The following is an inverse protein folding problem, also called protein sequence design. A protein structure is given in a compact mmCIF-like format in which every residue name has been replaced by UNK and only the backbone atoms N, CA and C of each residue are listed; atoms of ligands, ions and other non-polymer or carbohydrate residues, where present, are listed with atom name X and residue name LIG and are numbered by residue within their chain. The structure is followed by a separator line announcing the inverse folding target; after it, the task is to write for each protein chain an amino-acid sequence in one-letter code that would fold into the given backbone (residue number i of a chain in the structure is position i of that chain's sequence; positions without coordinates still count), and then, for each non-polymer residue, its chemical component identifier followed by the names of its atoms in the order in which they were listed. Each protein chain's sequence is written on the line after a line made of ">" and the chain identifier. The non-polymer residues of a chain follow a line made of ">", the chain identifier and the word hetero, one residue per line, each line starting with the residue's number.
data_IF_753815612458
#
_entry.id   IF_753815612458
#
_cell.length_a   1.000
_cell.length_b   1.000
_cell.length_c   1.000
_cell.angle_alpha   90.00
_cell.angle_beta   90.00
_cell.angle_gamma   90.00
#
_symmetry.space_group_name_H-M   'P 1'
#
loop_
_entity.id
_entity.type
_entity.pdbx_description
1 polymer ?
#
# COMPACT_ATOMS: atom_id res chain seq x y z
N UNK A 1 15.28 9.02 9.62
CA UNK A 1 14.77 7.72 8.37
C UNK A 1 12.98 8.10 8.13
N UNK A 2 12.81 7.97 7.48
CA UNK A 2 11.69 8.23 6.52
C UNK A 2 10.41 6.84 6.58
N UNK A 3 9.34 7.90 6.81
CA UNK A 3 8.01 7.02 7.03
C UNK A 3 7.83 6.04 5.61
N UNK A 4 6.97 5.01 5.57
CA UNK A 4 6.19 4.68 4.67
C UNK A 4 5.16 5.07 3.70
N UNK A 5 5.05 5.38 2.66
CA UNK A 5 3.88 5.29 2.20
C UNK A 5 3.53 4.25 1.11
N UNK A 6 2.35 4.20 0.12
CA UNK A 6 1.79 3.29 -0.52
C UNK A 6 1.67 4.49 -1.61
N UNK A 7 1.88 5.75 -1.44
CA UNK A 7 2.19 6.72 -2.51
C UNK A 7 2.95 7.35 -2.08
N UNK A 8 4.68 7.34 -2.17
CA UNK A 8 5.62 7.81 -1.77
C UNK A 8 5.56 9.46 -2.71
N UNK A 9 6.39 10.73 -1.37
CA UNK A 9 6.78 11.79 -2.03
C UNK A 9 7.92 11.56 -2.74
N UNK A 10 8.93 10.73 -2.31
CA UNK A 10 10.15 10.52 -2.70
C UNK A 10 10.32 9.42 -3.90
N UNK A 11 11.62 9.12 -4.16
CA UNK A 11 12.11 7.59 -4.28
C UNK A 11 13.63 7.46 -3.85
N UNK A 12 14.09 6.63 -4.04
CA UNK A 12 15.69 6.12 -3.50
C UNK A 12 16.20 5.70 -4.67
N UNK A 13 17.37 5.93 -4.63
CA UNK A 13 17.93 6.02 -6.25
C UNK A 13 19.53 5.60 -5.75
N UNK A 14 19.81 4.79 -6.17
CA UNK A 14 21.43 4.45 -6.10
C UNK A 14 22.48 5.21 -7.36
N UNK A 15 23.25 5.94 -6.98
CA UNK A 15 23.87 6.20 -8.33
C UNK A 15 24.57 5.53 -8.22
N UNK A 16 25.23 5.49 -9.49
CA UNK A 16 26.32 4.68 -10.16
C UNK A 16 27.50 5.28 -9.33
N UNK A 17 29.01 4.65 -9.74
CA UNK A 17 30.34 5.20 -9.45
C UNK A 17 30.40 6.16 -10.15
N UNK A 18 30.23 7.54 -9.88
CA UNK A 18 30.62 8.66 -10.83
C UNK A 18 32.19 8.96 -10.73
N UNK A 19 32.77 8.41 -10.10
CA UNK A 19 34.42 8.02 -9.82
C UNK A 19 34.57 7.92 -8.72
N UNK A 20 35.64 6.92 -8.85
CA UNK A 20 36.51 6.23 -7.36
C UNK A 20 35.92 5.80 -6.39
N UNK A 21 35.10 4.39 -7.41
CA UNK A 21 34.23 3.57 -6.55
C UNK A 21 32.97 3.88 -5.37
N UNK A 22 32.84 5.34 -5.29
CA UNK A 22 32.19 6.20 -4.39
C UNK A 22 30.02 5.52 -5.10
N UNK A 23 29.51 4.83 -3.94
CA UNK A 23 28.03 4.88 -4.22
C UNK A 23 27.50 5.42 -3.92
N UNK A 24 26.38 6.90 -3.71
CA UNK A 24 25.47 7.13 -3.00
C UNK A 24 24.15 6.63 -3.13
N UNK A 25 23.88 6.54 -2.08
CA UNK A 25 22.24 6.91 -2.24
C UNK A 25 21.74 8.16 -2.22
N UNK A 26 20.65 8.64 -3.27
CA UNK A 26 20.05 9.88 -3.58
C UNK A 26 18.64 9.58 -3.15
N UNK A 27 17.83 10.70 -2.47
CA UNK A 27 16.18 11.22 -2.41
C UNK A 27 16.15 12.00 -3.53
N UNK A 28 15.00 11.34 -4.11
CA UNK A 28 14.78 12.31 -5.55
C UNK A 28 12.98 12.86 -5.14
N UNK A 29 12.73 13.30 -5.00
CA UNK A 29 11.41 14.43 -5.02
C UNK A 29 10.67 13.60 -6.49
N UNK A 30 9.80 13.18 -6.49
CA UNK A 30 8.67 13.02 -7.74
C UNK A 30 7.76 13.63 -7.76
N UNK A 31 7.59 14.69 -7.30
CA UNK A 31 6.54 15.68 -7.27
C UNK A 31 7.61 17.08 -6.78
N UNK A 32 6.54 18.13 -7.01
CA UNK A 32 6.92 19.62 -6.10
C UNK A 32 6.47 19.25 -4.90
N UNK A 33 7.92 19.24 -3.49
CA UNK A 33 7.12 19.04 -1.67
C UNK A 33 7.22 20.45 -1.24
N UNK A 34 6.14 20.82 -0.77
CA UNK A 34 5.97 22.01 0.31
C UNK A 34 6.50 22.05 1.54
N UNK A 35 6.57 23.42 1.46
CA UNK A 35 7.29 23.54 3.27
C UNK A 35 5.86 22.80 4.35
N UNK A 36 6.61 22.11 5.48
CA UNK A 36 5.45 21.15 6.21
C UNK A 36 4.57 19.83 5.63
N UNK A 37 5.31 19.66 4.58
CA UNK A 37 4.79 18.05 3.80
C UNK A 37 5.99 17.19 4.21
N UNK A 38 5.33 16.33 4.92
CA UNK A 38 6.06 14.96 4.87
C UNK A 38 6.71 13.88 4.22
N UNK A 39 8.10 13.68 4.28
CA UNK A 39 8.46 13.14 3.37
C UNK A 39 9.17 11.87 3.17
N UNK A 40 8.41 10.90 2.50
CA UNK A 40 7.56 9.56 2.67
C UNK A 40 8.09 8.83 1.46
N UNK A 41 9.03 7.80 2.04
CA UNK A 41 8.94 6.82 1.12
C UNK A 41 8.36 5.45 0.60
N UNK A 42 8.54 4.48 -0.32
CA UNK A 42 8.15 3.26 -0.89
C UNK A 42 9.35 2.43 -0.36
N UNK A 43 9.16 1.45 1.00
CA UNK A 43 10.00 0.43 1.69
C UNK A 43 10.29 -0.62 0.60
N UNK A 44 9.06 -0.66 0.09
CA UNK A 44 9.47 -2.07 -1.24
C UNK A 44 8.48 -1.49 -2.45
N UNK A 45 9.02 -2.12 -4.04
CA UNK A 45 8.66 -1.71 -5.03
C UNK A 45 6.94 -2.18 -5.01
N UNK A 46 7.47 -3.62 -4.69
CA UNK A 46 6.12 -4.38 -5.29
C UNK A 46 5.04 -3.83 -4.01
N UNK A 47 5.39 -3.05 -3.09
CA UNK A 47 3.77 -2.37 -2.71
C UNK A 47 3.15 -1.46 -2.80
N UNK A 48 3.65 -1.22 -4.35
CA UNK A 48 2.84 -0.29 -5.12
C UNK A 48 1.88 -0.58 -5.96
N UNK A 49 2.29 -2.02 -6.20
CA UNK A 49 1.20 -2.94 -7.37
C UNK A 49 0.26 -4.07 -6.07
N UNK A 50 0.75 -4.37 -5.11
CA UNK A 50 -0.08 -5.72 -4.38
C UNK A 50 -1.47 -5.02 -3.82
N UNK A 51 -1.94 -5.84 -3.75
CA UNK A 51 -3.40 -5.66 -3.17
C UNK A 51 -3.61 -5.16 -1.52
N UNK A 52 -4.40 -4.26 -1.36
CA UNK A 52 -4.20 -4.01 0.44
C UNK A 52 -3.49 -4.96 1.55
N UNK A 53 -4.34 -6.11 1.42
CA UNK A 53 -4.21 -7.40 2.30
C UNK A 53 -2.49 -8.23 2.19
N UNK A 54 -2.46 -7.69 1.03
CA UNK A 54 -0.68 -8.34 0.96
C UNK A 54 0.29 -6.96 1.32
N UNK A 55 -0.14 -6.05 0.52
CA UNK A 55 0.54 -4.90 1.44
C UNK A 55 0.68 -5.05 3.09
N UNK A 56 -0.20 -4.95 3.42
CA UNK A 56 -0.60 -4.89 4.86
C UNK A 56 0.34 -6.11 5.58
N UNK A 57 -0.23 -7.15 5.15
CA UNK A 57 0.54 -8.55 5.34
C UNK A 57 2.07 -7.97 5.69
N UNK A 58 2.83 -7.98 4.24
CA UNK A 58 3.81 -7.48 4.38
C UNK A 58 4.44 -6.37 4.88
N UNK A 59 3.79 -5.45 5.49
CA UNK A 59 4.21 -4.10 6.33
C UNK A 59 4.60 -4.93 7.75
N UNK A 60 3.33 -5.42 8.24
CA UNK A 60 3.48 -6.35 9.29
C UNK A 60 4.39 -7.14 9.59
N UNK A 61 4.89 -7.88 8.88
CA UNK A 61 5.42 -8.52 9.05
C UNK A 61 7.20 -8.54 9.08
N UNK A 62 7.48 -7.60 8.15
CA UNK A 62 8.91 -6.81 8.29
C UNK A 62 8.90 -5.72 9.07
N UNK A 63 7.94 -4.78 9.19
CA UNK A 63 7.98 -3.38 10.09
C UNK A 63 7.00 -3.23 11.11
N UNK A 64 6.27 -4.51 11.06
CA UNK A 64 5.02 -4.34 12.21
C UNK A 64 4.03 -2.97 12.48
N UNK A 65 3.66 -2.62 11.37
CA UNK A 65 2.48 -1.57 11.47
C UNK A 65 2.09 -1.69 10.02
N UNK A 66 0.68 -0.93 10.20
CA UNK A 66 -0.35 -0.81 9.44
C UNK A 66 -0.52 0.34 8.59
N UNK A 67 -0.39 0.62 7.29
CA UNK A 67 -0.45 1.36 6.25
C UNK A 67 -1.89 2.15 6.55
N UNK A 68 -2.43 3.63 6.98
CA UNK A 68 -3.52 4.19 6.73
C UNK A 68 -3.40 5.08 5.71
N UNK A 69 -2.80 5.32 4.54
CA UNK A 69 -2.45 6.22 3.92
C UNK A 69 -4.09 5.90 2.94
N UNK A 70 -4.79 7.31 2.45
CA UNK A 70 -5.95 7.36 1.67
C UNK A 70 -6.36 5.83 0.73
N UNK A 71 -5.60 5.64 0.05
CA UNK A 71 -5.11 4.39 -1.09
C UNK A 71 -5.61 2.82 -0.19
N UNK A 72 -4.88 2.68 0.58
CA UNK A 72 -5.20 1.33 1.70
C UNK A 72 -6.51 1.58 2.21
N UNK A 73 -7.09 2.42 2.48
CA UNK A 73 -8.40 2.95 3.66
C UNK A 73 -9.25 2.57 2.42
N UNK A 74 -9.70 3.35 1.04
CA UNK A 74 -9.92 2.92 0.20
C UNK A 74 -10.31 1.67 -0.62
N UNK A 75 -9.04 1.14 -0.83
CA UNK A 75 -9.07 -0.20 -1.20
C UNK A 75 -9.70 -1.38 -0.22
N UNK A 76 -9.22 -0.85 0.94
CA UNK A 76 -9.99 -1.69 2.20
C UNK A 76 -11.63 -1.61 2.08
N UNK A 77 -12.23 -0.28 1.75
CA UNK A 77 -12.86 -0.21 1.65
C UNK A 77 -14.63 -1.12 0.49
N UNK A 78 -13.50 -0.70 -0.23
CA UNK A 78 -14.37 -1.51 -1.70
C UNK A 78 -13.93 -3.08 -1.19
N UNK A 79 -13.04 -3.62 -0.58
CA UNK A 79 -13.61 -5.06 -0.11
C UNK A 79 -14.60 -4.96 0.90
N UNK A 80 -14.39 -4.50 1.38
CA UNK A 80 -15.58 -4.43 2.91
C UNK A 80 -17.17 -4.63 1.72
N UNK A 81 -17.40 -3.34 1.05
CA UNK A 81 -18.44 -3.28 0.49
C UNK A 81 -19.08 -4.56 -0.92
N UNK A 82 -17.87 -5.27 -1.30
CA UNK A 82 -17.96 -6.63 -2.08
C UNK A 82 -17.90 -7.45 -1.76
N UNK A 83 -17.87 -7.75 -0.15
CA UNK A 83 -18.33 -8.92 0.66
C UNK A 83 -19.49 -8.85 0.64
N UNK A 84 -19.86 -7.35 1.60
CA UNK A 84 -21.51 -7.23 2.16
C UNK A 84 -22.41 -7.46 0.65
N UNK A 85 -22.39 -6.89 -0.53
CA UNK A 85 -22.87 -7.72 -1.63
C UNK A 85 -23.12 -9.46 -1.99
N UNK A 86 -21.40 -9.36 -2.02
CA UNK A 86 -21.42 -11.28 -2.20
C UNK A 86 -22.27 -12.08 -0.83
N UNK A 87 -22.31 -11.65 -0.01
CA UNK A 87 -23.34 -12.39 1.50
C UNK A 87 -24.73 -12.01 1.47
N UNK A 88 -25.16 -10.77 0.67
CA UNK A 88 -26.58 -10.69 0.59
C UNK A 88 -27.35 -11.42 -0.73
N UNK A 89 -26.62 -11.47 -1.74
CA UNK A 89 -26.95 -12.53 -2.86
C UNK A 89 -26.78 -14.22 -2.56
N UNK A 90 -26.20 -14.55 -1.48
CA UNK A 90 -26.22 -15.79 -1.41
C UNK A 90 -27.20 -16.05 -0.25
N UNK A 91 -27.68 -14.72 0.69
CA UNK A 91 -28.75 -15.18 1.31
C UNK A 91 -30.12 -15.06 0.71
N UNK A 92 -30.29 -14.34 -0.38
CA UNK A 92 -30.80 -14.81 -1.55
C UNK A 92 -31.72 -15.98 -1.87
N UNK A 93 -30.27 -16.86 -1.90
CA UNK A 93 -30.70 -18.05 -2.75
C UNK A 93 -30.99 -19.30 -1.54
N UNK A 94 -30.36 -18.64 -0.07
CA UNK A 94 -30.37 -19.82 0.95
C UNK A 94 -31.79 -20.32 1.31
N UNK A 95 -32.95 -19.75 0.28
CA UNK A 95 -34.72 -20.16 1.22
C UNK A 95 -35.09 -20.75 0.03
N UNK A 96 -35.00 -21.54 -0.51
CA UNK A 96 -35.84 -22.58 -1.07
C UNK A 96 -36.52 -23.72 0.11
N UNK A 97 -38.04 -23.70 -0.07
CA UNK A 97 -38.37 -24.56 1.19
C UNK A 97 -37.60 -26.23 0.60
N UNK A 98 -37.16 -26.80 1.92
CA UNK A 98 -37.13 -28.53 1.86
C UNK A 98 -38.29 -28.77 2.12
N UNK A 99 -39.01 -29.28 0.94
CA UNK A 99 -40.27 -29.95 1.29
C UNK A 99 -39.48 -31.38 1.84
N UNK A 100 -39.86 -32.02 3.14
CA UNK A 100 -39.41 -33.72 3.45
C UNK A 100 -41.20 -34.29 3.22
#
# INVERSE_FOLDING_TARGET
>A
MFNHSCRPTVTLVWTEPFTEGTVARVVVARDGIVSGQEVMLGYDSLLMVLPVHARRRQLMSAWKFLCKYNRCEAEEEKCRTARKHFFHDLSFFAVGPITV
#
